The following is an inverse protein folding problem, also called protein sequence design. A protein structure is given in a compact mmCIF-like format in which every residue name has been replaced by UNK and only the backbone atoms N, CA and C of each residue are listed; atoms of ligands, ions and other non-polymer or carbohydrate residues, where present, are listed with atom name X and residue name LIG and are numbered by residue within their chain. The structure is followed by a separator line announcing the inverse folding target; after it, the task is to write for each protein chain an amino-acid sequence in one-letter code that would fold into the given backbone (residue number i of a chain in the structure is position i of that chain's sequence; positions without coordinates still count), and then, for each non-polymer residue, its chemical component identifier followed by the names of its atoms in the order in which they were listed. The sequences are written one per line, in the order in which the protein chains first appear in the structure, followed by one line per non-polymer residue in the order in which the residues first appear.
data_IF_207789091483
#
_entry.id   IF_207789091483
#
_cell.length_a   1.000
_cell.length_b   1.000
_cell.length_c   1.000
_cell.angle_alpha   90.00
_cell.angle_beta   90.00
_cell.angle_gamma   90.00
#
_symmetry.space_group_name_H-M   'P 1'
#
loop_
_entity.id
_entity.type
_entity.pdbx_description
1 polymer ?
#
# COMPACT_ATOMS: atom_id res chain seq x y z
N UNK A 1 10.16 28.70 -0.30
CA UNK A 1 9.11 28.23 0.40
C UNK A 1 9.05 27.89 1.57
N UNK A 2 7.60 27.56 2.37
CA UNK A 2 7.29 27.98 3.46
C UNK A 2 7.34 26.51 3.77
N UNK A 3 8.02 26.61 5.11
CA UNK A 3 7.58 25.36 6.04
C UNK A 3 6.63 25.00 6.28
N UNK A 4 5.69 24.94 6.60
CA UNK A 4 4.31 25.07 6.74
C UNK A 4 3.32 25.28 5.38
N UNK A 5 3.59 25.55 4.74
CA UNK A 5 2.78 25.78 3.96
C UNK A 5 2.39 24.42 3.10
N UNK A 6 0.69 24.16 2.33
CA UNK A 6 0.20 23.61 2.50
C UNK A 6 0.05 23.52 0.97
N UNK A 7 0.98 24.15 0.21
CA UNK A 7 0.89 23.94 -1.27
C UNK A 7 1.75 22.68 -1.81
N UNK A 8 1.59 22.04 -2.73
CA UNK A 8 2.10 20.81 -3.48
C UNK A 8 3.76 21.14 -3.32
N UNK A 9 4.19 22.28 -3.73
CA UNK A 9 5.82 22.47 -3.41
C UNK A 9 6.05 22.67 -2.14
N UNK A 10 5.79 22.35 -1.29
CA UNK A 10 5.94 23.17 0.28
C UNK A 10 6.99 22.78 0.52
N UNK A 11 7.56 23.07 1.40
CA UNK A 11 8.84 22.10 2.34
C UNK A 11 9.09 21.40 3.21
N UNK A 12 7.72 21.24 3.32
CA UNK A 12 7.03 20.27 4.73
C UNK A 12 6.77 19.21 4.29
N UNK A 13 6.61 18.99 2.72
CA UNK A 13 6.44 17.59 2.23
C UNK A 13 7.78 16.67 2.03
N UNK A 14 9.21 17.62 2.11
CA UNK A 14 10.12 16.70 2.18
C UNK A 14 11.20 16.31 3.51
N UNK A 15 10.20 16.81 4.57
CA UNK A 15 10.08 15.90 6.08
C UNK A 15 8.94 15.02 5.89
N UNK A 16 10.34 13.06 5.94
CA UNK A 16 10.16 11.74 5.23
C UNK A 16 8.82 11.51 6.23
N UNK A 17 8.38 11.87 7.28
CA UNK A 17 7.18 11.59 8.31
C UNK A 17 5.89 12.59 7.34
N UNK A 18 6.10 13.12 7.10
CA UNK A 18 4.64 14.34 6.47
C UNK A 18 4.60 13.70 4.80
N UNK A 19 4.86 13.07 4.39
CA UNK A 19 4.88 12.11 2.57
C UNK A 19 4.95 11.00 2.87
N UNK A 20 4.14 10.46 1.82
CA UNK A 20 3.19 9.16 1.40
C UNK A 20 4.70 8.08 1.48
N UNK A 21 5.95 8.54 1.30
CA UNK A 21 6.87 7.37 1.45
C UNK A 21 7.33 6.77 2.79
N UNK A 22 6.49 7.22 3.66
CA UNK A 22 6.61 6.90 5.36
C UNK A 22 5.42 6.06 5.44
N UNK A 23 4.51 5.85 4.41
CA UNK A 23 2.88 5.56 4.81
C UNK A 23 2.38 4.06 4.40
N UNK A 24 1.76 3.50 4.59
CA UNK A 24 1.28 2.29 3.90
C UNK A 24 0.09 2.36 3.21
N UNK A 25 0.53 2.54 1.68
CA UNK A 25 0.03 3.46 0.78
C UNK A 25 0.29 3.26 -0.73
N UNK A 26 0.31 3.25 -1.71
CA UNK A 26 0.73 3.22 -2.73
C UNK A 26 1.06 4.06 -3.14
N UNK A 27 2.54 4.29 -3.88
CA UNK A 27 3.37 5.33 -4.33
C UNK A 27 3.63 4.86 -6.11
N UNK A 28 3.01 6.30 -6.91
CA UNK A 28 3.20 6.21 -8.12
C UNK A 28 4.80 6.90 -8.93
N UNK A 29 5.32 6.13 -9.62
CA UNK A 29 6.66 7.17 -10.09
C UNK A 29 7.27 7.36 -8.73
N UNK A 30 7.58 6.84 -7.62
CA UNK A 30 7.88 7.94 -6.73
C UNK A 30 7.85 8.95 -6.09
N UNK A 31 6.73 9.65 -7.02
CA UNK A 31 5.86 10.75 -6.82
C UNK A 31 4.92 10.38 -5.42
N UNK A 32 5.11 12.37 -5.11
CA UNK A 32 4.25 12.62 -3.77
C UNK A 32 2.82 12.35 -4.07
N UNK A 33 1.53 12.16 -3.33
CA UNK A 33 0.42 12.65 -3.28
C UNK A 33 0.24 13.89 -3.62
N UNK A 34 -0.91 14.08 -4.02
CA UNK A 34 -1.96 15.54 -4.61
C UNK A 34 -2.16 15.87 -3.33
N UNK A 35 -1.79 17.09 -2.89
CA UNK A 35 -2.56 17.78 -1.59
C UNK A 35 -3.36 18.36 -1.63
N UNK A 36 -4.86 18.37 -2.72
CA UNK A 36 -5.57 18.69 -2.84
C UNK A 36 -6.59 17.31 -2.97
N UNK A 37 -6.07 16.23 -3.32
CA UNK A 37 -6.76 14.74 -3.11
C UNK A 37 -7.25 14.56 -1.78
N UNK A 38 -8.93 14.09 -1.80
CA UNK A 38 -9.52 13.49 -0.72
C UNK A 38 -9.62 12.53 -0.95
N UNK A 39 -9.80 11.28 0.00
CA UNK A 39 -10.39 10.14 0.15
C UNK A 39 -11.21 10.11 0.89
N UNK A 40 -11.90 9.09 0.71
CA UNK A 40 -13.62 9.32 2.33
C UNK A 40 -13.72 7.43 1.92
N UNK A 41 -14.48 7.65 2.90
CA UNK A 41 -15.08 5.82 3.06
C UNK A 41 -16.49 5.89 2.34
N UNK A 42 -16.23 5.19 0.69
CA UNK A 42 -17.77 5.55 -0.39
C UNK A 42 -18.37 4.13 -0.13
N UNK A 43 -18.06 3.40 0.43
CA UNK A 43 -18.93 2.01 0.66
C UNK A 43 -18.25 1.03 1.65
N UNK A 44 -18.80 0.65 2.53
CA UNK A 44 -18.56 -0.51 3.63
C UNK A 44 -19.70 -1.06 3.79
N UNK A 45 -19.27 -2.47 4.39
CA UNK A 45 -20.27 -2.86 5.25
C UNK A 45 -19.62 -3.98 6.76
N UNK A 46 -20.39 -4.57 7.48
CA UNK A 46 -20.18 -4.99 8.97
C UNK A 46 -20.69 -6.41 9.09
N UNK A 47 -20.81 -7.11 7.93
CA UNK A 47 -20.97 -8.18 7.83
C UNK A 47 -20.04 -9.47 8.33
N UNK A 48 -20.70 -10.57 9.36
CA UNK A 48 -19.98 -11.24 10.50
C UNK A 48 -18.49 -11.71 9.58
N UNK A 49 -18.82 -12.09 8.56
CA UNK A 49 -17.55 -13.07 7.83
C UNK A 49 -16.64 -12.29 7.18
N UNK A 50 -16.87 -10.79 6.28
CA UNK A 50 -16.37 -9.68 5.86
C UNK A 50 -17.15 -8.22 5.86
N UNK A 51 -15.89 -8.30 6.91
CA UNK A 51 -16.12 -6.32 7.26
C UNK A 51 -15.90 -5.60 6.33
N UNK A 52 -16.01 -5.08 5.48
CA UNK A 52 -14.77 -4.07 4.70
C UNK A 52 -15.42 -2.59 4.58
N UNK A 53 -14.26 -2.11 4.49
CA UNK A 53 -14.00 -0.09 4.00
C UNK A 53 -13.46 -0.08 2.23
N UNK A 54 -13.77 0.72 1.73
CA UNK A 54 -13.98 0.86 0.10
C UNK A 54 -13.65 2.43 -0.13
N UNK A 55 -12.71 2.61 -0.53
CA UNK A 55 -12.79 4.08 -0.91
C UNK A 55 -12.15 4.43 -1.89
N UNK A 56 -12.19 5.27 -2.84
CA UNK A 56 -12.14 5.77 -4.54
C UNK A 56 -10.57 7.04 -3.77
N UNK A 57 -9.90 6.41 -4.37
CA UNK A 57 -8.59 7.78 -3.93
C UNK A 57 -8.06 8.39 -4.96
N UNK A 58 -8.65 8.38 -5.95
CA UNK A 58 -8.07 8.33 -7.66
C UNK A 58 -7.39 9.70 -7.38
N UNK A 59 -8.58 10.74 -6.64
CA UNK A 59 -8.28 12.41 -6.55
C UNK A 59 -6.81 12.79 -6.03
N UNK A 60 -6.41 11.87 -5.02
CA UNK A 60 -4.80 11.46 -4.42
C UNK A 60 -3.80 11.13 -5.76
N UNK A 61 -4.27 10.69 -6.39
CA UNK A 61 -3.46 9.98 -7.61
C UNK A 61 -3.29 10.75 -8.92
N UNK A 62 -4.22 12.15 -8.89
CA UNK A 62 -4.91 12.87 -9.85
C UNK A 62 -3.32 13.15 -10.73
N UNK A 63 -3.16 13.34 -12.12
CA UNK A 63 -1.98 13.27 -12.88
C UNK A 63 -1.19 11.79 -12.99
N UNK A 64 -1.36 10.98 -11.97
CA UNK A 64 -0.17 9.92 -12.04
C UNK A 64 -1.33 8.63 -12.20
N UNK A 65 -2.52 8.44 -12.15
CA UNK A 65 -3.15 7.37 -12.31
C UNK A 65 -4.45 7.94 -12.58
N UNK A 66 -5.61 6.88 -13.31
CA UNK A 66 -6.91 7.19 -13.88
C UNK A 66 -8.04 6.81 -13.12
N UNK A 67 -6.78 5.95 -12.32
CA UNK A 67 -8.05 5.03 -11.41
C UNK A 67 -7.75 4.41 -10.29
N UNK A 68 -7.49 4.41 -8.86
CA UNK A 68 -7.37 4.04 -8.09
C UNK A 68 -8.30 3.75 -6.58
N UNK A 69 -8.87 2.71 -6.18
CA UNK A 69 -9.77 2.37 -5.65
C UNK A 69 -9.60 1.15 -4.48
N UNK A 70 -9.17 1.00 -3.30
CA UNK A 70 -8.96 0.30 -2.09
C UNK A 70 -9.77 0.19 -1.54
N UNK A 71 -10.04 -1.59 -1.04
CA UNK A 71 -10.79 -2.15 -0.46
C UNK A 71 -9.99 -2.75 0.86
N UNK A 72 -10.47 -2.30 1.85
CA UNK A 72 -9.90 -3.54 3.35
C UNK A 72 -10.99 -4.26 3.84
N UNK A 73 -10.78 -5.55 3.88
CA UNK A 73 -11.66 -6.33 4.60
C UNK A 73 -10.48 -7.15 5.66
N UNK A 74 -11.63 -7.70 6.65
CA UNK A 74 -11.22 -8.93 7.45
C UNK A 74 -11.74 -10.02 7.30
N UNK A 75 -11.04 -11.23 6.51
CA UNK A 75 -12.06 -12.35 6.46
C UNK A 75 -12.02 -13.25 7.68
N UNK A 76 -13.21 -13.51 7.58
CA UNK A 76 -13.12 -14.82 8.37
C UNK A 76 -12.89 -14.52 10.17
N UNK A 77 -13.03 -13.23 10.31
CA UNK A 77 -12.38 -12.90 11.67
C UNK A 77 -10.94 -12.81 11.91
N UNK A 78 -10.03 -13.24 10.75
CA UNK A 78 -9.26 -14.22 10.80
C UNK A 78 -7.58 -13.65 9.93
N UNK A 79 -7.73 -12.64 9.32
CA UNK A 79 -6.40 -12.06 8.62
C UNK A 79 -7.25 -11.31 7.84
N UNK A 80 -6.40 -10.30 6.89
CA UNK A 80 -6.41 -9.08 6.52
C UNK A 80 -6.52 -9.08 4.76
N UNK A 81 -7.88 -8.51 4.50
CA UNK A 81 -7.71 -8.85 2.68
C UNK A 81 -7.48 -7.17 2.51
N UNK A 82 -6.58 -6.65 1.95
CA UNK A 82 -5.92 -5.67 0.79
C UNK A 82 -6.30 -5.87 -0.22
N UNK A 83 -7.42 -4.79 -1.15
CA UNK A 83 -7.44 -5.35 -2.37
C UNK A 83 -7.58 -3.63 -3.37
N UNK A 84 -6.27 -3.66 -4.24
CA UNK A 84 -6.07 -2.35 -4.78
C UNK A 84 -6.40 -2.54 -6.60
N UNK A 85 -7.35 -1.54 -7.06
CA UNK A 85 -7.83 -1.74 -8.60
C UNK A 85 -7.17 -0.47 -8.95
N UNK A 86 -6.93 -0.46 -9.83
CA UNK A 86 -5.88 0.71 -10.47
C UNK A 86 -5.55 0.97 -11.95
N UNK A 87 -5.95 1.74 -12.52
CA UNK A 87 -5.62 1.97 -13.90
C UNK A 87 -5.13 3.16 -14.19
N UNK A 88 -3.88 3.19 -14.96
CA UNK A 88 -2.57 3.65 -15.49
C UNK A 88 -3.37 4.58 -16.50
N UNK A 89 -2.48 5.63 -16.45
CA UNK A 89 -2.75 7.05 -17.70
C UNK A 89 -2.25 6.35 -19.04
N UNK A 90 -2.30 7.09 -20.23
CA UNK A 90 -1.09 6.59 -21.33
C UNK A 90 0.92 6.26 -21.67
N UNK A 91 1.06 5.63 -20.05
CA UNK A 91 2.30 5.88 -20.47
C UNK A 91 2.80 4.85 -18.96
N UNK A 92 3.74 3.89 -18.97
CA UNK A 92 3.89 3.03 -18.36
C UNK A 92 4.54 3.53 -17.11
N UNK A 93 4.03 3.00 -16.13
CA UNK A 93 3.97 3.31 -15.17
C UNK A 93 4.83 2.21 -14.07
N UNK A 94 5.61 2.60 -12.79
CA UNK A 94 5.89 2.47 -11.43
C UNK A 94 4.96 2.32 -10.28
N UNK A 95 4.34 1.18 -10.26
CA UNK A 95 3.60 0.88 -8.95
C UNK A 95 4.58 0.74 -7.54
N UNK A 96 4.63 0.85 -6.70
CA UNK A 96 4.89 0.51 -5.23
C UNK A 96 4.00 0.22 -4.58
N UNK A 97 4.10 -0.67 -3.48
CA UNK A 97 2.72 -0.94 -2.65
C UNK A 97 3.60 -1.22 -1.36
N UNK A 98 3.33 -0.71 -0.17
CA UNK A 98 4.51 -0.96 0.46
C UNK A 98 3.90 -0.71 2.22
N UNK A 99 4.30 -1.02 3.34
CA UNK A 99 4.10 -1.30 4.23
C UNK A 99 5.22 -1.05 5.59
N UNK A 100 5.22 -0.11 6.78
CA UNK A 100 6.16 0.06 7.28
C UNK A 100 6.00 -0.70 8.77
N UNK A 101 7.12 -1.57 9.33
CA UNK A 101 7.53 -2.22 9.84
C UNK A 101 8.56 -2.06 11.16
N UNK A 102 8.72 -2.63 12.39
CA UNK A 102 9.42 -2.89 13.03
C UNK A 102 10.09 -4.65 13.20
N UNK A 103 9.39 -4.96 12.28
CA UNK A 103 9.80 -6.59 12.42
C UNK A 103 11.11 -6.57 11.13
N UNK A 104 11.48 -7.82 11.90
CA UNK A 104 12.50 -8.84 10.73
C UNK A 104 11.64 -9.05 9.27
N UNK A 105 12.40 -8.84 8.48
CA UNK A 105 11.70 -9.29 7.20
C UNK A 105 12.80 -10.10 6.44
N UNK A 106 11.95 -11.68 5.75
CA UNK A 106 12.15 -12.03 4.72
C UNK A 106 11.79 -12.42 4.21
N UNK A 107 11.73 -11.69 2.70
CA UNK A 107 11.08 -11.60 1.34
C UNK A 107 10.93 -13.52 0.66
N UNK A 108 10.38 -13.72 -0.24
CA UNK A 108 9.57 -14.64 -0.67
C UNK A 108 9.70 -14.01 -1.73
N UNK A 109 8.93 -15.02 -3.06
CA UNK A 109 8.79 -14.72 -4.38
C UNK A 109 7.48 -13.39 -4.48
N UNK A 110 6.75 -13.80 -4.00
CA UNK A 110 5.53 -13.06 -4.06
C UNK A 110 4.62 -13.06 -2.34
N UNK A 111 5.55 -12.98 -1.58
CA UNK A 111 5.71 -13.10 -0.26
C UNK A 111 6.57 -12.83 0.89
N UNK A 112 6.46 -12.13 2.28
CA UNK A 112 7.22 -11.75 3.10
C UNK A 112 6.42 -12.67 4.28
N UNK A 113 8.05 -12.43 5.01
CA UNK A 113 7.70 -12.87 6.62
C UNK A 113 7.84 -12.05 7.65
N UNK A 114 6.98 -11.74 8.34
CA UNK A 114 7.60 -10.26 9.26
C UNK A 114 7.83 -11.07 10.63
N UNK A 115 8.91 -11.03 11.09
CA UNK A 115 8.80 -11.69 12.47
C UNK A 115 8.90 -10.58 13.47
N UNK A 116 8.22 -10.46 14.82
CA UNK A 116 8.78 -9.12 16.13
C UNK A 116 8.21 -10.18 17.00
N UNK A 117 9.47 -10.12 17.77
CA UNK A 117 9.51 -10.97 19.17
C UNK A 117 9.06 -12.27 18.49
N UNK A 118 8.35 -12.91 19.64
CA UNK A 118 7.92 -14.32 19.10
C UNK A 118 6.67 -14.40 18.03
N UNK A 119 6.36 -13.56 17.46
CA UNK A 119 5.06 -13.60 16.67
C UNK A 119 5.46 -13.52 15.27
N UNK A 120 4.90 -13.72 14.12
CA UNK A 120 4.60 -14.20 12.78
C UNK A 120 3.65 -13.26 12.18
N UNK A 121 3.89 -12.17 11.10
CA UNK A 121 2.69 -11.87 9.93
C UNK A 121 3.48 -12.69 8.87
N UNK A 122 2.47 -13.03 8.03
CA UNK A 122 2.51 -13.58 6.70
C UNK A 122 1.83 -12.69 5.28
N UNK A 123 3.08 -12.21 4.81
CA UNK A 123 2.54 -11.14 3.43
C UNK A 123 2.23 -12.11 2.90
N UNK A 124 1.09 -12.14 1.41
CA UNK A 124 1.04 -12.99 0.40
C UNK A 124 0.45 -12.03 -0.45
N UNK A 125 0.87 -12.10 -1.54
CA UNK A 125 0.49 -11.30 -2.59
C UNK A 125 -0.32 -11.95 -4.14
N UNK A 126 -0.74 -11.81 -4.65
CA UNK A 126 -1.81 -12.03 -5.95
C UNK A 126 -2.11 -11.01 -6.74
N UNK A 127 -1.41 -10.48 -7.87
CA UNK A 127 -1.55 -9.21 -8.76
C UNK A 127 -1.32 -9.58 -10.47
N UNK A 128 -1.61 -8.29 -10.94
CA UNK A 128 -1.11 -8.11 -12.20
C UNK A 128 0.63 -7.97 -12.55
N UNK A 129 0.45 -8.48 -13.67
CA UNK A 129 2.35 -8.05 -14.36
C UNK A 129 3.52 -8.35 -12.59
N UNK A 130 4.58 -8.71 -13.09
CA UNK A 130 5.86 -9.30 -12.29
C UNK A 130 5.92 -8.67 -10.72
N UNK A 131 5.49 -9.35 -10.09
CA UNK A 131 5.79 -8.78 -9.01
C UNK A 131 7.42 -8.56 -8.23
N UNK A 132 8.04 -7.51 -7.74
CA UNK A 132 9.07 -8.09 -7.08
C UNK A 132 8.72 -7.63 -6.05
N UNK A 133 8.92 -8.50 -4.75
CA UNK A 133 8.92 -8.13 -3.37
C UNK A 133 10.53 -7.23 -3.06
N UNK A 134 10.56 -6.46 -2.17
CA UNK A 134 11.55 -5.37 -1.76
C UNK A 134 11.04 -4.72 -0.06
N UNK A 135 12.58 -4.86 -0.07
CA UNK A 135 12.61 -3.68 1.41
C UNK A 135 13.02 -2.14 1.02
N UNK A 136 12.42 -1.39 1.64
CA UNK A 136 13.36 0.25 1.77
C UNK A 136 14.15 0.26 2.85
N UNK A 137 14.61 1.22 3.51
CA UNK A 137 15.54 1.92 3.79
C UNK A 137 14.21 2.99 4.59
N UNK A 138 14.07 3.09 5.55
CA UNK A 138 13.59 4.52 6.44
C UNK A 138 14.51 5.43 6.90
N UNK A 139 15.56 5.30 6.82
CA UNK A 139 16.83 5.99 7.36
C UNK A 139 16.47 7.43 6.62
N UNK A 140 16.13 8.54 7.06
CA UNK A 140 15.71 10.14 6.54
C UNK A 140 16.84 10.22 6.09
N UNK A 141 16.99 11.20 4.63
CA UNK A 141 17.90 11.53 4.06
C UNK A 141 18.51 12.86 4.55
N UNK A 142 17.54 13.53 5.40
CA UNK A 142 17.51 15.06 5.49
C UNK A 142 18.35 15.09 7.17
N UNK A 143 18.69 16.14 7.36
CA UNK A 143 19.47 16.45 8.92
C UNK A 143 18.54 16.93 10.23
N UNK A 144 17.10 17.33 9.17
CA UNK A 144 15.69 18.16 9.91
C UNK A 144 15.45 16.73 10.38
N UNK A 145 15.23 15.32 9.55
CA UNK A 145 14.18 14.75 10.08
C UNK A 145 14.81 13.82 11.78
N UNK A 146 13.95 13.33 12.43
CA UNK A 146 14.24 12.50 13.21
C UNK A 146 14.57 10.99 12.75
N UNK A 147 15.93 10.12 13.11
CA UNK A 147 15.72 9.24 12.80
C UNK A 147 14.75 8.11 13.36
N UNK A 148 14.72 6.83 12.49
CA UNK A 148 14.15 5.92 12.05
C UNK A 148 14.55 4.15 12.55
N UNK A 149 15.20 4.56 13.90
CA UNK A 149 15.92 3.01 14.09
C UNK A 149 15.04 1.68 14.00
N UNK A 150 15.61 0.82 13.96
CA UNK A 150 15.33 -0.62 13.91
C UNK A 150 13.52 -0.66 12.72
N UNK A 151 13.88 0.13 11.65
CA UNK A 151 12.02 -0.08 10.97
C UNK A 151 12.50 0.05 10.13
N UNK A 152 11.95 -0.85 8.79
CA UNK A 152 11.61 -1.48 7.36
C UNK A 152 10.52 -0.74 6.46
N UNK A 153 10.15 -0.47 5.27
CA UNK A 153 9.14 -0.83 4.28
C UNK A 153 9.82 -1.86 3.94
N UNK A 154 8.52 -2.35 3.93
CA UNK A 154 8.17 -3.97 3.04
C UNK A 154 7.11 -3.90 2.44
N UNK A 155 7.26 -4.83 0.83
CA UNK A 155 6.49 -4.88 -0.14
C UNK A 155 6.86 -5.46 -1.42
N UNK A 156 5.86 -4.66 -2.41
CA UNK A 156 6.38 -4.49 -3.85
C UNK A 156 6.73 -3.50 -4.54
N UNK A 157 7.15 -4.02 -5.75
CA UNK A 157 6.85 -3.24 -7.00
C UNK A 157 6.37 -3.78 -8.30
N UNK A 158 6.18 -3.25 -9.32
CA UNK A 158 4.95 -3.86 -10.33
C UNK A 158 5.55 -2.63 -11.82
N UNK A 159 5.83 -3.12 -12.57
CA UNK A 159 5.50 -2.17 -13.72
C UNK A 159 4.26 -2.29 -14.61
N UNK A 160 3.50 -1.26 -14.91
CA UNK A 160 2.24 -1.36 -15.54
C UNK A 160 2.41 -0.70 -16.98
N UNK A 161 2.27 -1.65 -18.02
CA UNK A 161 2.00 -0.76 -19.25
C UNK A 161 1.19 0.70 -19.11
N UNK A 162 1.12 1.38 -20.04
CA UNK A 162 -0.10 2.39 -20.10
C UNK A 162 -1.40 1.59 -20.61
N UNK A 163 -2.45 2.54 -20.14
CA UNK A 163 -3.81 2.32 -20.59
C UNK A 163 -4.18 0.71 -20.11
N UNK A 164 -3.45 0.23 -19.02
CA UNK A 164 -3.85 -1.12 -18.48
C UNK A 164 -4.74 -0.67 -17.29
N UNK A 165 -5.96 -1.68 -17.04
CA UNK A 165 -6.24 -1.51 -15.26
C UNK A 165 -5.61 -2.94 -14.81
N UNK A 166 -5.08 -2.89 -13.67
CA UNK A 166 -4.31 -3.99 -13.11
C UNK A 166 -5.09 -3.96 -11.87
N UNK A 167 -4.78 -5.16 -10.77
CA UNK A 167 -5.33 -4.96 -9.61
C UNK A 167 -4.85 -6.19 -8.96
N UNK A 168 -4.30 -5.93 -7.91
CA UNK A 168 -3.31 -6.37 -6.29
C UNK A 168 -4.52 -6.94 -5.51
N UNK A 169 -4.38 -7.93 -4.59
CA UNK A 169 -4.59 -8.58 -3.46
C UNK A 169 -3.43 -8.97 -2.83
N UNK A 170 -3.42 -8.46 -1.38
CA UNK A 170 -2.79 -8.86 -0.57
C UNK A 170 -3.10 -9.34 0.94
N UNK A 171 -2.79 -10.02 1.17
CA UNK A 171 -3.39 -10.97 2.64
C UNK A 171 -2.18 -10.49 3.23
N UNK A 172 -2.48 -9.83 4.60
CA UNK A 172 -1.84 -10.01 6.14
C UNK A 172 -1.88 -11.05 6.89
N UNK A 173 -1.61 -11.92 7.01
CA UNK A 173 -2.17 -13.32 7.50
C UNK A 173 -1.41 -13.75 9.14
N UNK A 174 -1.63 -13.51 10.35
CA UNK A 174 -1.72 -14.08 11.32
C UNK A 174 -1.01 -15.72 11.54
N UNK A 175 -0.26 -16.27 12.05
CA UNK A 175 0.55 -17.04 12.11
C UNK A 175 -0.56 -18.95 11.94
N UNK A 176 -1.48 -18.24 13.16
CA UNK A 176 -3.08 -19.06 13.13
C UNK A 176 -3.41 -19.55 12.25
N UNK A 177 -3.50 -18.26 11.41
CA UNK A 177 -4.65 -18.52 10.08
C UNK A 177 -4.26 -18.76 8.80
N UNK A 178 -2.36 -18.99 8.57
CA UNK A 178 -1.63 -19.09 7.51
C UNK A 178 -1.61 -20.35 6.71
N UNK A 179 -2.75 -21.19 7.15
CA UNK A 179 -2.93 -22.55 6.28
C UNK A 179 -4.45 -22.43 5.76
N UNK A 180 -5.21 -21.46 6.42
CA UNK A 180 -6.70 -21.39 5.99
C UNK A 180 -6.96 -19.94 5.35
N UNK A 181 -5.96 -19.58 5.39
CA UNK A 181 -5.79 -17.95 4.34
C UNK A 181 -5.95 -18.38 2.77
N UNK A 182 -7.02 -17.46 2.22
CA UNK A 182 -7.15 -18.32 0.93
C UNK A 182 -7.33 -15.95 0.14
N UNK A 183 -7.61 -16.32 -0.84
CA UNK A 183 -7.52 -14.85 -1.73
C UNK A 183 -9.00 -14.93 -2.15
N UNK A 184 -9.95 -13.53 -2.56
CA UNK A 184 -10.98 -13.29 -2.61
C UNK A 184 -11.40 -13.93 -3.98
N UNK A 185 -10.19 -13.67 -4.76
CA UNK A 185 -10.61 -13.47 -6.23
C UNK A 185 -11.88 -12.61 -6.94
N UNK A 186 -12.76 -11.77 -5.76
CA UNK A 186 -13.46 -10.74 -6.03
C UNK A 186 -12.84 -9.65 -6.57
N UNK A 187 -13.75 -9.00 -7.64
CA UNK A 187 -13.54 -7.56 -7.81
C UNK A 187 -14.64 -6.51 -6.80
N UNK A 188 -13.70 -5.50 -6.69
CA UNK A 188 -13.80 -4.23 -5.34
C UNK A 188 -15.52 -4.10 -5.36
N UNK A 189 -16.12 -4.01 -6.63
CA UNK A 189 -17.62 -4.15 -7.17
C UNK A 189 -18.51 -5.14 -6.30
N UNK A 190 -18.14 -6.49 -5.80
CA UNK A 190 -18.13 -7.79 -6.21
C UNK A 190 -18.20 -7.98 -3.97
N UNK A 191 -17.60 -6.74 -3.41
CA UNK A 191 -17.44 -6.67 -2.11
C UNK A 191 -18.67 -6.21 -1.62
#
# INVERSE_FOLDING_TARGET
MSIFGRSQDAQRWTIYRMNNHSHNVITIDNQHQQVKGYGKIDRYADGENFPFALSDISSVYSNQMKQVVRGVAIKDGKYVVIRDEVETLGKETKLKWAMFTFADVELGDNSAVLTQDNKKLYIRVNGSGNIVMKTWSTTPENDYDATNPGTVMVGFECMLPAGTQASFEVLLIPEESRNSATYTHKNLKDW
#
